data_IF_566889355141
#
_entry.id   IF_566889355141
#
_cell.length_a   1.000
_cell.length_b   1.000
_cell.length_c   1.000
_cell.angle_alpha   90.00
_cell.angle_beta   90.00
_cell.angle_gamma   90.00
#
_symmetry.space_group_name_H-M   'P 1'
#
loop_
_entity.id
_entity.type
_entity.pdbx_description
1 polymer ?
#
# COMPACT_ATOMS: atom_id res chain seq x y z
N UNK A 1 -2.59 -12.90 -21.75
CA UNK A 1 -2.89 -12.91 -20.69
C UNK A 1 -1.57 -13.38 -19.77
N UNK A 2 -1.92 -12.70 -18.34
CA UNK A 2 -0.49 -12.71 -17.71
C UNK A 2 -0.82 -14.08 -16.54
N UNK A 3 -0.02 -15.09 -15.83
CA UNK A 3 0.01 -15.72 -15.14
C UNK A 3 -0.11 -14.99 -13.50
N UNK A 4 -0.60 -15.59 -12.77
CA UNK A 4 -0.77 -15.24 -11.29
C UNK A 4 0.95 -15.09 -10.84
N UNK A 5 1.57 -16.41 -11.10
CA UNK A 5 3.31 -15.84 -10.73
C UNK A 5 3.67 -14.26 -11.15
N UNK A 6 3.36 -14.22 -12.81
CA UNK A 6 4.03 -13.23 -13.12
C UNK A 6 3.14 -12.12 -12.87
N UNK A 7 1.94 -11.84 -12.72
CA UNK A 7 1.58 -10.46 -11.59
C UNK A 7 2.13 -10.38 -10.20
N UNK A 8 2.03 -11.59 -9.65
CA UNK A 8 2.90 -10.91 -8.49
C UNK A 8 4.34 -10.33 -8.72
N UNK A 9 5.26 -11.13 -9.64
CA UNK A 9 6.52 -10.97 -9.92
C UNK A 9 6.46 -9.42 -10.21
N UNK A 10 5.73 -8.61 -11.11
CA UNK A 10 5.34 -7.40 -11.78
C UNK A 10 5.06 -6.07 -10.27
N UNK A 11 4.06 -6.57 -10.12
CA UNK A 11 3.64 -6.36 -8.18
C UNK A 11 4.47 -6.06 -7.07
N UNK A 12 5.12 -6.79 -6.93
CA UNK A 12 6.21 -6.93 -5.78
C UNK A 12 7.56 -6.22 -6.16
N UNK A 13 8.02 -6.38 -7.28
CA UNK A 13 9.31 -5.37 -8.20
C UNK A 13 8.53 -3.72 -8.08
N UNK A 14 7.75 -3.52 -8.48
CA UNK A 14 6.70 -2.55 -8.39
C UNK A 14 7.11 -1.60 -7.03
N UNK A 15 6.44 -2.39 -6.22
CA UNK A 15 6.47 -2.06 -4.67
C UNK A 15 7.64 -2.21 -3.99
N UNK A 16 8.42 -2.73 -4.22
CA UNK A 16 9.96 -2.56 -3.59
C UNK A 16 11.04 -1.39 -4.16
N UNK A 17 10.47 -1.45 -4.96
CA UNK A 17 11.03 0.05 -5.95
C UNK A 17 10.70 1.78 -5.51
N UNK A 18 9.21 1.64 -4.87
CA UNK A 18 8.68 2.69 -4.25
C UNK A 18 9.70 3.81 -3.74
N UNK A 19 9.58 5.18 -4.36
CA UNK A 19 10.34 6.20 -3.71
C UNK A 19 10.25 6.91 -2.45
N UNK A 20 10.51 5.95 -1.69
CA UNK A 20 10.86 6.12 -0.45
C UNK A 20 11.84 6.47 0.22
N UNK A 21 12.68 6.88 -0.39
CA UNK A 21 13.79 7.33 -0.01
C UNK A 21 13.69 8.99 0.32
N UNK A 22 13.05 9.42 1.13
CA UNK A 22 12.55 10.83 1.53
C UNK A 22 13.10 11.22 2.85
N UNK A 23 13.06 12.51 2.71
CA UNK A 23 13.13 13.30 4.10
C UNK A 23 12.21 13.48 4.12
N UNK A 24 11.30 14.04 5.80
CA UNK A 24 12.39 13.54 6.80
C UNK A 24 12.31 12.21 6.91
N UNK A 25 13.74 11.59 7.18
CA UNK A 25 14.01 10.03 7.42
C UNK A 25 12.99 9.53 8.32
N UNK A 26 12.87 9.55 9.39
CA UNK A 26 11.82 9.83 10.80
C UNK A 26 10.79 9.12 10.43
N UNK A 27 10.18 9.67 9.42
CA UNK A 27 8.70 9.65 9.02
C UNK A 27 8.83 8.63 7.86
N UNK A 28 10.05 8.57 7.05
CA UNK A 28 9.73 7.49 5.85
C UNK A 28 10.69 5.99 5.68
N UNK A 29 11.45 5.81 7.01
CA UNK A 29 12.00 4.82 7.37
C UNK A 29 11.11 4.01 7.83
N UNK A 30 10.18 3.91 8.67
CA UNK A 30 9.24 3.02 9.16
C UNK A 30 8.46 2.79 8.26
N UNK A 31 7.86 3.88 7.12
CA UNK A 31 7.13 3.49 5.73
C UNK A 31 7.62 2.16 5.02
N UNK A 32 9.33 2.54 4.70
CA UNK A 32 10.00 1.49 4.14
C UNK A 32 9.81 -0.03 4.59
N UNK A 33 9.82 -0.11 6.29
CA UNK A 33 9.90 -0.88 6.93
C UNK A 33 8.77 -1.92 6.68
N UNK A 34 7.61 -1.29 6.86
CA UNK A 34 7.09 -1.62 7.00
C UNK A 34 6.61 -2.81 5.62
N UNK A 35 6.56 -1.65 4.80
CA UNK A 35 6.50 -2.61 3.13
C UNK A 35 7.34 -3.73 2.48
N UNK A 36 8.82 -3.73 3.51
CA UNK A 36 9.79 -4.35 3.02
C UNK A 36 9.61 -5.56 3.66
N UNK A 37 8.65 -5.50 4.71
CA UNK A 37 8.18 -6.93 5.62
C UNK A 37 7.31 -7.96 4.85
N UNK A 38 7.12 -7.46 3.25
CA UNK A 38 6.28 -8.69 2.66
C UNK A 38 5.12 -8.50 2.84
N UNK A 39 4.85 -10.20 2.67
CA UNK A 39 3.09 -10.33 2.09
C UNK A 39 2.82 -10.81 1.23
N UNK A 40 1.91 -11.68 1.23
CA UNK A 40 1.24 -12.29 -0.01
C UNK A 40 0.88 -11.82 -0.99
N UNK A 41 0.80 -10.09 -1.27
CA UNK A 41 0.82 -9.16 -1.96
C UNK A 41 -0.99 -9.56 -3.26
N UNK A 42 -1.69 -10.03 -2.55
CA UNK A 42 -2.62 -10.41 -2.98
C UNK A 42 -3.62 -9.64 -3.48
N UNK A 43 -3.79 -8.01 -3.12
CA UNK A 43 -5.05 -7.24 -3.26
C UNK A 43 -4.08 -6.70 -4.29
N UNK A 44 -3.02 -5.94 -4.43
CA UNK A 44 -2.49 -5.48 -5.45
C UNK A 44 -2.31 -6.14 -6.58
N UNK A 45 -2.02 -7.52 -6.48
CA UNK A 45 -2.05 -8.79 -7.41
C UNK A 45 -3.69 -8.46 -7.84
N UNK A 46 -4.88 -8.79 -7.16
CA UNK A 46 -5.99 -8.74 -7.64
C UNK A 46 -6.60 -7.30 -8.77
N UNK A 47 -5.79 -6.19 -8.26
CA UNK A 47 -5.93 -5.16 -9.04
C UNK A 47 -5.48 -5.16 -10.66
N UNK A 48 -4.47 -5.75 -10.44
CA UNK A 48 -3.22 -6.57 -12.03
C UNK A 48 -4.43 -7.38 -12.48
N UNK A 49 -4.78 -8.15 -11.81
CA UNK A 49 -5.56 -9.39 -12.39
C UNK A 49 -6.95 -9.04 -13.06
N UNK A 50 -7.51 -8.02 -12.22
CA UNK A 50 -8.83 -7.59 -13.00
C UNK A 50 -8.69 -6.96 -14.14
N UNK A 51 -8.33 -6.08 -14.44
CA UNK A 51 -7.50 -4.88 -15.22
C UNK A 51 -7.04 -6.13 -16.41
N UNK A 52 -6.00 -6.71 -15.94
CA UNK A 52 -5.66 -7.97 -17.13
C UNK A 52 -7.07 -9.04 -18.03
N UNK A 53 -7.88 -8.64 -17.10
CA UNK A 53 -9.12 -9.54 -18.22
C UNK A 53 -9.70 -8.61 -19.28
N UNK A 54 -9.60 -7.11 -19.02
CA UNK A 54 -10.05 -6.44 -20.36
C UNK A 54 -8.23 -5.45 -21.12
N UNK A 55 -7.37 -6.13 -20.53
CA UNK A 55 -6.08 -5.31 -21.32
C UNK A 55 -5.23 -6.06 -20.64
N UNK A 56 -3.98 -6.00 -21.99
CA UNK A 56 -2.75 -6.52 -21.66
C UNK A 56 -1.41 -5.74 -21.26
N UNK A 57 -2.32 -4.10 -21.07
CA UNK A 57 -1.09 -3.59 -20.31
C UNK A 57 -0.72 -2.74 -18.95
N UNK A 58 -0.99 -4.37 -18.50
CA UNK A 58 -0.80 -4.04 -16.83
C UNK A 58 -0.51 -3.17 -15.40
N UNK A 59 1.09 -2.48 -16.25
CA UNK A 59 1.41 -1.74 -15.88
C UNK A 59 0.96 -0.22 -15.63
N UNK A 60 -0.02 -0.09 -16.41
CA UNK A 60 -0.62 0.81 -16.16
C UNK A 60 -2.12 0.63 -15.04
N UNK A 61 -2.01 -0.39 -14.55
CA UNK A 61 -2.70 -0.52 -13.00
C UNK A 61 -1.81 -0.67 -11.68
N UNK A 62 -0.65 -0.49 -12.20
CA UNK A 62 0.24 -0.14 -11.13
C UNK A 62 0.49 0.56 -9.82
N UNK A 63 0.00 1.86 -10.41
CA UNK A 63 -0.22 2.95 -9.36
C UNK A 63 -1.41 2.53 -8.54
N UNK A 64 -2.34 2.15 -9.09
CA UNK A 64 -4.06 1.74 -8.59
C UNK A 64 -3.46 1.04 -7.38
N UNK A 65 -2.61 -0.81 -7.86
CA UNK A 65 -2.24 -1.34 -7.20
C UNK A 65 -1.64 -0.84 -6.13
N UNK A 66 -0.16 -0.15 -5.99
CA UNK A 66 0.54 0.89 -5.01
C UNK A 66 -0.32 1.46 -4.01
N UNK A 67 -0.94 2.19 -4.29
CA UNK A 67 -2.37 2.78 -3.50
C UNK A 67 -2.90 1.73 -2.52
N UNK A 68 -3.74 0.77 -3.28
CA UNK A 68 -4.71 -0.31 -2.04
C UNK A 68 -3.22 -1.26 -1.18
N UNK A 69 -2.42 -1.01 -1.76
CA UNK A 69 -1.23 -1.92 -1.38
C UNK A 69 -0.65 -1.27 0.14
N UNK A 70 -0.36 0.42 -0.03
CA UNK A 70 -0.01 0.67 0.94
C UNK A 70 -0.86 1.34 2.06
N UNK A 71 -2.21 1.33 1.73
CA UNK A 71 -3.47 1.56 2.49
C UNK A 71 -3.32 0.61 3.68
N UNK A 72 -3.58 -0.56 2.34
CA UNK A 72 -3.64 -1.74 3.62
C UNK A 72 -2.43 -1.55 4.52
N UNK A 73 -1.48 -1.60 3.99
CA UNK A 73 -0.42 -1.54 5.18
C UNK A 73 -0.19 -0.53 6.25
N UNK A 74 -0.80 0.62 5.75
CA UNK A 74 -1.72 1.94 6.71
C UNK A 74 -2.36 1.34 7.62
N UNK A 75 -3.28 0.97 7.55
CA UNK A 75 -4.77 -0.23 8.47
C UNK A 75 -3.82 -0.69 9.10
N UNK A 76 -2.64 -1.38 8.92
CA UNK A 76 -1.91 -2.91 9.32
C UNK A 76 -1.09 -2.10 10.99
N UNK A 77 -0.50 -0.89 10.28
CA UNK A 77 0.58 -0.11 11.32
C UNK A 77 -0.63 0.57 12.14
N UNK A 78 -1.32 1.25 12.19
CA UNK A 78 -1.94 1.49 13.20
C UNK A 78 -3.07 -0.12 14.21
N UNK A 79 -3.45 -0.67 13.45
CA UNK A 79 -3.98 -1.75 14.15
C UNK A 79 -3.00 -2.39 15.08
N UNK A 80 -1.95 -2.63 14.75
CA UNK A 80 -0.61 -3.17 15.23
C UNK A 80 -0.56 -1.95 16.73
N UNK A 81 -0.55 -0.36 16.71
CA UNK A 81 -0.24 0.17 17.71
C UNK A 81 -1.33 0.23 18.55
N UNK A 82 -2.74 -0.01 18.38
CA UNK A 82 -4.77 -0.14 18.88
C UNK A 82 -4.27 -1.02 19.83
N UNK A 83 -4.19 -2.61 18.96
CA UNK A 83 -4.35 -3.54 19.78
C UNK A 83 -2.65 -3.90 20.60
N UNK A 84 -1.39 -3.09 20.68
CA UNK A 84 -0.45 -2.71 21.36
C UNK A 84 0.53 -4.40 21.02
N UNK A 85 0.69 -4.40 19.81
CA UNK A 85 0.97 -6.17 19.44
C UNK A 85 2.45 -5.83 19.18
N UNK A 86 3.21 -6.91 19.51
CA UNK A 86 4.38 -6.67 19.59
C UNK A 86 5.49 -7.16 18.48
N UNK A 87 4.32 -8.26 17.19
CA UNK A 87 5.10 -8.74 16.12
C UNK A 87 4.47 -8.89 15.28
N UNK A 88 4.33 -8.44 13.58
CA UNK A 88 4.16 -8.66 12.62
C UNK A 88 5.02 -9.23 11.89
N UNK A 89 4.58 -10.37 10.76
CA UNK A 89 5.63 -11.04 10.01
C UNK A 89 6.50 -11.73 10.54
N UNK A 90 6.90 -11.51 11.87
CA UNK A 90 8.35 -12.31 12.34
C UNK A 90 9.09 -10.59 13.18
N UNK A 91 8.65 -9.59 12.65
CA UNK A 91 9.51 -8.78 12.94
C UNK A 91 8.86 -7.92 13.90
N UNK A 92 9.72 -6.67 15.08
CA UNK A 92 8.83 -5.91 15.96
C UNK A 92 7.71 -4.97 15.25
N UNK A 93 6.91 -4.91 16.04
CA UNK A 93 5.97 -3.72 14.90
C UNK A 93 6.65 -2.43 15.16
N UNK A 94 6.00 -1.01 14.38
CA UNK A 94 6.57 0.14 14.48
C UNK A 94 6.85 0.55 15.85
N UNK A 95 5.31 0.38 16.54
CA UNK A 95 5.44 1.47 17.85
C UNK A 95 6.44 0.60 18.75
N UNK A 96 6.98 -0.61 18.71
CA UNK A 96 7.97 -1.19 19.64
C UNK A 96 9.23 -0.91 18.88
N UNK A 97 9.63 -0.95 17.71
CA UNK A 97 10.67 -0.49 17.35
C UNK A 97 11.41 0.94 17.29
N UNK A 98 9.90 1.84 16.81
CA UNK A 98 10.64 3.46 17.28
C UNK A 98 9.61 3.68 18.32
N UNK A 99 8.42 4.20 18.13
CA UNK A 99 7.58 4.54 19.07
C UNK A 99 6.07 4.74 18.96
N UNK A 100 5.24 5.28 19.85
CA UNK A 100 3.96 5.60 18.92
C UNK A 100 3.35 6.24 18.07
N UNK A 101 4.30 8.03 18.53
CA UNK A 101 4.09 9.11 17.27
C UNK A 101 4.52 8.61 16.13
N UNK A 102 5.50 8.14 15.83
CA UNK A 102 6.21 7.46 14.78
C UNK A 102 5.48 6.98 14.02
N UNK A 103 4.25 5.92 14.65
CA UNK A 103 3.83 5.02 13.93
C UNK A 103 2.59 5.84 13.61
N UNK A 104 2.13 6.55 14.48
CA UNK A 104 0.68 7.37 13.64
C UNK A 104 1.35 8.06 12.79
N UNK A 105 2.46 9.28 12.89
CA UNK A 105 2.45 10.07 12.10
C UNK A 105 2.83 9.20 10.06
N UNK A 106 3.70 8.14 10.17
CA UNK A 106 4.14 7.01 9.42
C UNK A 106 2.96 7.06 9.06
N UNK A 107 1.65 6.64 9.65
CA UNK A 107 0.19 5.77 9.10
C UNK A 107 -0.36 6.94 8.48
N UNK A 108 -0.29 7.96 8.86
CA UNK A 108 -1.17 9.05 8.58
C UNK A 108 -0.45 9.52 7.44
N UNK A 109 0.87 9.77 6.64
CA UNK A 109 2.04 9.97 5.65
C UNK A 109 1.32 8.86 4.65
N UNK A 110 1.04 7.69 5.22
CA UNK A 110 1.23 6.36 4.27
C UNK A 110 -0.37 6.19 3.53
N UNK A 111 -1.41 6.52 4.30
CA UNK A 111 -2.76 7.00 3.95
C UNK A 111 -2.70 7.76 2.68
N UNK A 112 -2.01 9.11 3.15
CA UNK A 112 -1.65 10.48 1.87
C UNK A 112 -1.18 9.91 0.89
N UNK A 113 0.26 8.87 1.24
CA UNK A 113 0.60 8.43 -0.34
C UNK A 113 -0.07 7.40 -0.90
N UNK A 114 -1.08 6.64 -0.17
CA UNK A 114 -2.17 5.56 -0.97
C UNK A 114 -2.49 6.40 -1.94
N UNK A 115 -3.39 7.77 -1.45
CA UNK A 115 -4.14 8.75 -2.46
C UNK A 115 -3.04 9.21 -3.72
N UNK A 116 -1.94 9.79 -3.14
CA UNK A 116 -1.27 10.41 -4.31
C UNK A 116 -0.69 9.14 -5.07
N UNK A 117 -0.64 7.85 -5.24
CA UNK A 117 -0.33 7.03 -5.97
C UNK A 117 -1.80 6.15 -6.56
N UNK A 118 -3.03 6.88 -5.93
CA UNK A 118 -3.91 6.78 -7.12
C UNK A 118 -4.32 7.96 -7.98
N UNK A 119 -4.14 8.75 -7.48
CA UNK A 119 -4.05 10.03 -8.27
C UNK A 119 -3.38 10.07 -8.95
N UNK A 120 -1.98 9.82 -9.49
CA UNK A 120 -0.84 9.42 -10.31
C UNK A 120 -1.54 8.54 -11.41
N UNK A 121 -2.50 7.74 -11.35
CA UNK A 121 -2.98 6.89 -12.35
C UNK A 121 -3.46 7.03 -13.67
N UNK A 122 -3.04 6.76 -14.16
CA UNK A 122 -3.46 7.50 -16.17
C UNK A 122 -4.55 6.57 -16.75
N UNK A 123 -5.41 7.23 -15.68
CA UNK A 123 -6.88 6.50 -16.86
C UNK A 123 -7.24 7.68 -16.74
N UNK A 124 -8.91 7.65 -17.73
CA UNK A 124 -9.98 8.45 -17.91
C UNK A 124 -10.98 8.91 -16.60
N UNK A 125 -11.09 7.66 -16.19
CA UNK A 125 -12.10 7.62 -14.86
C UNK A 125 -11.29 7.98 -13.71
N UNK A 126 -10.30 8.46 -13.49
CA UNK A 126 -9.69 9.05 -12.59
C UNK A 126 -10.74 8.95 -11.02
N UNK A 127 -12.01 10.07 -11.35
CA UNK A 127 -12.59 10.63 -10.13
C UNK A 127 -13.67 8.90 -10.20
N UNK A 128 -13.52 8.33 -10.20
CA UNK A 128 -14.86 7.03 -10.29
C UNK A 128 -13.82 6.07 -9.19
N UNK A 129 -12.39 6.20 -10.03
CA UNK A 129 -11.47 5.36 -9.09
C UNK A 129 -11.21 5.82 -7.71
N UNK A 130 -11.19 7.22 -7.54
CA UNK A 130 -10.83 7.67 -6.54
C UNK A 130 -12.27 7.91 -5.23
N UNK A 131 -13.61 7.80 -6.23
CA UNK A 131 -14.47 7.80 -5.80
C UNK A 131 -15.13 6.78 -4.89
N UNK A 132 -14.73 5.37 -5.87
CA UNK A 132 -14.77 3.82 -5.33
C UNK A 132 -13.86 3.53 -3.57
N UNK A 133 -12.21 4.25 -4.28
CA UNK A 133 -11.65 3.82 -3.37
C UNK A 133 -11.39 4.83 -1.85
N UNK A 134 -12.34 5.86 -2.09
CA UNK A 134 -12.39 6.86 -0.71
C UNK A 134 -14.10 6.01 -0.50
N UNK A 135 -14.81 6.01 -0.61
CA UNK A 135 -16.25 5.21 -0.18
C UNK A 135 -15.88 3.89 0.93
N UNK A 136 -15.15 3.01 0.24
CA UNK A 136 -14.35 1.93 0.40
C UNK A 136 -13.73 2.36 1.77
N UNK A 137 -12.97 2.67 1.92
CA UNK A 137 -11.99 3.38 2.88
C UNK A 137 -13.11 3.89 3.91
N UNK A 138 -14.09 4.58 3.81
CA UNK A 138 -14.58 5.09 4.66
C UNK A 138 -15.88 3.44 5.17
N UNK A 139 -15.97 3.16 4.36
CA UNK A 139 -17.31 1.33 4.97
C UNK A 139 -16.08 0.80 5.86
N UNK A 140 -14.97 0.66 5.17
CA UNK A 140 -14.05 -0.04 6.33
C UNK A 140 -13.25 0.41 7.68
N UNK A 141 -13.71 1.53 8.07
CA UNK A 141 -13.36 2.46 8.72
C UNK A 141 -14.88 2.82 9.76
N UNK A 142 -16.39 2.35 9.69
CA UNK A 142 -17.11 2.29 10.34
C UNK A 142 -17.06 0.46 10.95
#
# INVERSE_FOLDING_TARGET
MYTSKEILDIVSRYIDNLPYDRKPQSLYEPIKYVLSAGGKRIRPSFVLMAYNLFKDDVETALPAAAALETYHNYTLLHDDLMDNADVRRGRPTVHKKWNANTAILSGDTMLSLAYLHLANSKTENLKDALDLFTVTALEVSE
#
